data_IF_040251322947
#
_entry.id   IF_040251322947
#
_cell.length_a   1.000
_cell.length_b   1.000
_cell.length_c   1.000
_cell.angle_alpha   90.00
_cell.angle_beta   90.00
_cell.angle_gamma   90.00
#
_symmetry.space_group_name_H-M   'P 1'
#
loop_
_entity.id
_entity.type
_entity.pdbx_description
1 polymer ?
#
# COMPACT_ATOMS: atom_id res chain seq x y z
N UNK A 1 -6.21 -2.04 17.03
CA UNK A 1 -6.97 -0.55 17.68
C UNK A 1 -7.85 -0.83 19.04
N UNK A 2 -7.74 0.38 19.41
CA UNK A 2 -8.90 0.35 20.98
C UNK A 2 -9.75 0.28 20.49
N UNK A 3 -10.79 0.14 21.09
CA UNK A 3 -12.61 -0.10 20.62
C UNK A 3 -12.65 0.96 22.07
N UNK A 4 -13.12 2.69 21.46
CA UNK A 4 -13.61 3.60 22.02
C UNK A 4 -14.85 4.07 22.23
N UNK A 5 -15.70 3.30 21.94
CA UNK A 5 -16.95 3.38 21.75
C UNK A 5 -18.01 2.30 20.64
N UNK A 6 -19.25 2.58 20.37
CA UNK A 6 -19.57 0.81 19.59
C UNK A 6 -19.27 0.31 18.54
N UNK A 7 -19.01 1.73 17.44
CA UNK A 7 -18.30 1.49 16.53
C UNK A 7 -17.67 2.80 16.20
N UNK A 8 -16.74 2.97 17.39
CA UNK A 8 -15.55 4.13 17.17
C UNK A 8 -14.19 3.02 18.06
N UNK A 9 -13.15 3.41 16.56
CA UNK A 9 -12.06 2.72 17.07
C UNK A 9 -10.75 3.63 17.09
N UNK A 10 -9.71 3.62 17.86
CA UNK A 10 -8.76 4.62 17.72
C UNK A 10 -7.68 3.45 17.45
N UNK A 11 -7.01 4.20 16.78
CA UNK A 11 -5.44 3.88 16.22
C UNK A 11 -4.62 4.98 16.67
N UNK A 12 -3.44 4.62 17.34
CA UNK A 12 -2.63 5.21 17.73
C UNK A 12 -0.92 4.44 16.97
N UNK A 13 -0.95 3.52 16.27
CA UNK A 13 0.15 3.24 15.91
C UNK A 13 -0.06 3.66 14.40
N UNK A 14 0.73 4.94 14.09
CA UNK A 14 0.82 5.63 12.72
C UNK A 14 2.17 5.72 12.40
N UNK A 15 2.31 5.57 10.77
CA UNK A 15 3.58 5.74 10.58
C UNK A 15 3.57 6.44 8.75
N UNK A 16 4.85 6.62 9.04
CA UNK A 16 4.75 7.79 7.33
C UNK A 16 5.24 6.62 6.64
N UNK A 17 4.70 6.50 5.13
CA UNK A 17 5.28 5.68 3.96
C UNK A 17 6.10 6.27 2.93
N UNK A 18 6.51 7.62 3.52
CA UNK A 18 7.65 8.39 2.91
C UNK A 18 8.42 9.47 3.26
N UNK A 19 9.99 9.15 3.49
CA UNK A 19 11.01 10.27 4.29
C UNK A 19 10.40 11.62 3.39
N UNK A 20 9.86 11.87 2.44
CA UNK A 20 9.09 13.11 1.91
C UNK A 20 8.17 14.02 2.32
N UNK A 21 7.54 12.84 3.18
CA UNK A 21 6.11 13.50 3.49
C UNK A 21 6.29 12.98 5.21
N UNK A 22 5.49 14.01 5.95
CA UNK A 22 5.05 13.15 7.11
C UNK A 22 3.44 12.94 7.38
N UNK A 23 2.63 13.06 6.47
CA UNK A 23 1.30 11.92 6.07
C UNK A 23 1.95 10.72 6.88
N UNK A 24 0.91 9.83 7.51
CA UNK A 24 0.37 8.87 7.64
C UNK A 24 0.34 7.64 6.41
N UNK A 25 0.96 6.88 6.34
CA UNK A 25 1.17 5.90 4.79
C UNK A 25 -0.75 5.68 4.63
N UNK A 26 -0.90 5.93 3.45
CA UNK A 26 -2.51 6.11 2.66
C UNK A 26 -3.04 4.58 2.91
N UNK A 27 -2.12 3.32 3.07
CA UNK A 27 -2.08 2.06 2.94
C UNK A 27 -2.38 1.31 4.41
N UNK A 28 -2.04 1.91 5.71
CA UNK A 28 -2.01 1.74 6.95
C UNK A 28 -3.26 2.24 7.30
N UNK A 29 -3.75 3.94 6.61
CA UNK A 29 -4.93 4.42 6.80
C UNK A 29 -6.38 3.43 6.62
N UNK A 30 -6.34 2.87 5.07
CA UNK A 30 -6.88 2.26 5.04
C UNK A 30 -7.42 0.87 5.29
N UNK A 31 -6.52 -0.18 5.59
CA UNK A 31 -6.03 -1.30 6.47
C UNK A 31 -6.98 -1.34 7.54
N UNK A 32 -6.76 -0.13 8.60
CA UNK A 32 -7.42 0.35 9.93
C UNK A 32 -8.74 0.63 9.77
N UNK A 33 -9.01 1.24 8.77
CA UNK A 33 -10.58 1.50 8.42
C UNK A 33 -11.36 -0.15 8.15
N UNK A 34 -10.32 -0.80 7.34
CA UNK A 34 -10.71 -2.46 7.14
C UNK A 34 -10.81 -2.51 8.50
N UNK A 35 -10.11 -3.39 8.94
CA UNK A 35 -9.93 -3.95 10.68
C UNK A 35 -11.32 -3.26 11.67
N UNK A 36 -11.42 -1.87 11.03
CA UNK A 36 -12.23 -1.55 12.44
C UNK A 36 -14.09 -1.49 11.90
N UNK A 37 -13.88 -1.37 10.21
CA UNK A 37 -15.49 -2.47 9.62
C UNK A 37 -16.06 -4.09 10.11
N UNK A 38 -14.54 -5.22 9.92
CA UNK A 38 -14.66 -6.16 10.09
C UNK A 38 -15.20 -6.35 11.57
N UNK A 39 -14.39 -5.82 12.80
CA UNK A 39 -14.91 -5.79 14.18
C UNK A 39 -16.61 -5.76 14.00
N UNK A 40 -17.31 -4.91 13.42
CA UNK A 40 -18.55 -4.65 13.14
C UNK A 40 -19.47 -5.69 12.34
N UNK A 41 -18.81 -6.53 11.60
CA UNK A 41 -19.66 -7.75 10.85
C UNK A 41 -19.65 -8.91 11.28
N UNK A 42 -20.45 -9.81 10.90
CA UNK A 42 -20.69 -11.27 11.34
C UNK A 42 -19.31 -12.25 10.81
N UNK A 43 -18.53 -12.70 11.30
CA UNK A 43 -17.12 -13.33 11.22
C UNK A 43 -17.92 -14.84 10.06
N UNK A 44 -18.86 -14.64 9.93
CA UNK A 44 -19.15 -15.41 8.38
C UNK A 44 -19.19 -14.44 7.19
N UNK A 45 -19.15 -13.50 7.44
CA UNK A 45 -18.98 -12.51 6.10
C UNK A 45 -17.26 -12.25 6.03
N UNK A 46 -17.21 -11.85 4.42
CA UNK A 46 -16.00 -11.73 4.12
C UNK A 46 -15.70 -10.56 3.23
N UNK A 47 -14.98 -9.22 3.00
CA UNK A 47 -14.59 -8.13 2.42
C UNK A 47 -14.91 -8.76 0.78
N UNK A 48 -15.24 -8.04 -0.06
CA UNK A 48 -15.29 -8.34 -1.55
C UNK A 48 -15.06 -7.79 -2.35
N UNK A 49 -15.67 -5.94 -1.60
CA UNK A 49 -14.95 -5.08 -2.30
C UNK A 49 -14.78 -3.37 -1.38
N UNK A 50 -14.09 -2.77 -1.52
CA UNK A 50 -14.07 -1.35 -1.00
C UNK A 50 -13.92 -0.38 -1.58
N UNK A 51 -14.60 1.15 -1.80
CA UNK A 51 -14.28 2.10 -2.31
C UNK A 51 -14.19 3.13 -1.76
N UNK A 52 -13.05 4.00 -1.32
CA UNK A 52 -12.18 4.64 -0.57
C UNK A 52 -12.03 6.17 -1.61
N UNK A 53 -11.87 7.25 -0.23
CA UNK A 53 -11.70 8.66 -0.61
C UNK A 53 -10.23 8.89 0.50
N UNK A 54 -9.31 9.17 0.02
CA UNK A 54 -8.30 10.07 0.71
C UNK A 54 -8.79 11.67 0.24
N UNK A 55 -9.45 12.32 1.86
CA UNK A 55 -9.59 13.38 1.62
C UNK A 55 -8.89 14.35 2.25
N UNK A 56 -8.04 14.65 3.45
CA UNK A 56 -6.76 15.38 4.09
C UNK A 56 -5.54 14.77 4.58
N UNK A 57 -4.51 15.15 4.17
CA UNK A 57 -3.48 14.06 4.75
C UNK A 57 -3.19 14.36 6.42
N UNK A 58 -3.43 12.78 6.71
CA UNK A 58 -3.49 12.90 8.33
C UNK A 58 -1.63 12.87 8.97
N UNK A 59 -1.69 13.33 9.80
CA UNK A 59 -0.22 13.33 10.54
C UNK A 59 0.03 11.98 11.12
N UNK A 60 1.10 12.07 11.35
CA UNK A 60 1.42 10.67 12.61
C UNK A 60 1.71 10.92 14.00
N UNK A 61 1.25 12.20 14.46
CA UNK A 61 1.66 12.84 15.90
C UNK A 61 0.24 12.52 16.73
N UNK A 62 -1.05 12.61 16.28
CA UNK A 62 -1.90 12.32 16.90
C UNK A 62 -3.21 10.99 16.49
N UNK A 63 -3.19 10.67 17.10
CA UNK A 63 -4.51 9.29 16.94
C UNK A 63 -5.48 9.41 15.91
N UNK A 64 -6.24 8.62 15.69
CA UNK A 64 -7.00 8.63 14.49
C UNK A 64 -8.16 7.36 14.95
N UNK A 65 -8.83 8.22 14.87
CA UNK A 65 -10.30 7.79 15.11
C UNK A 65 -11.17 6.93 13.84
N UNK A 66 -11.91 6.16 14.12
CA UNK A 66 -12.81 5.38 12.76
C UNK A 66 -13.67 5.23 13.19
N UNK A 67 -14.48 5.93 12.68
CA UNK A 67 -16.21 5.91 13.17
C UNK A 67 -17.33 5.22 11.78
N UNK A 68 -17.42 3.55 12.55
CA UNK A 68 -18.02 2.63 11.60
C UNK A 68 -19.68 3.34 11.62
N UNK A 69 -20.22 3.12 10.62
CA UNK A 69 -21.82 3.11 10.18
C UNK A 69 -22.07 2.43 9.68
N UNK A 70 -22.97 0.72 10.32
CA UNK A 70 -23.75 0.17 9.62
C UNK A 70 -24.59 1.14 8.75
N UNK A 71 -24.56 0.49 6.88
CA UNK A 71 -25.62 1.38 5.82
C UNK A 71 -26.98 -0.08 5.80
N UNK A 72 -26.16 -1.32 5.84
CA UNK A 72 -27.06 -2.50 5.95
C UNK A 72 -26.53 -3.84 6.22
N UNK A 73 -27.33 -4.45 7.24
CA UNK A 73 -27.10 -5.71 7.57
C UNK A 73 -28.15 -6.79 6.47
N UNK A 74 -28.08 -7.46 5.55
CA UNK A 74 -28.46 -8.45 5.01
C UNK A 74 -28.42 -9.97 5.20
N UNK A 75 -28.69 -10.90 5.00
CA UNK A 75 -28.45 -12.41 5.07
C UNK A 75 -26.90 -12.56 4.89
N UNK A 76 -27.19 -12.33 3.25
CA UNK A 76 -25.60 -12.40 2.13
C UNK A 76 -25.00 -11.66 2.55
N UNK A 77 -25.61 -10.09 1.72
CA UNK A 77 -24.63 -8.81 2.40
C UNK A 77 -24.68 -7.88 3.58
N UNK A 78 -23.63 -7.52 3.59
CA UNK A 78 -23.77 -6.44 4.31
C UNK A 78 -22.97 -5.12 4.23
N UNK A 79 -23.38 -4.07 4.40
CA UNK A 79 -22.21 -2.62 3.87
C UNK A 79 -22.00 -1.60 5.35
N UNK A 80 -20.80 -1.07 5.36
CA UNK A 80 -20.38 -0.59 6.45
C UNK A 80 -19.69 0.68 5.85
N UNK A 81 -20.16 2.15 6.20
CA UNK A 81 -19.28 3.44 6.00
C UNK A 81 -18.29 3.18 6.92
N UNK A 82 -17.21 4.18 6.53
CA UNK A 82 -16.15 4.30 7.55
C UNK A 82 -15.85 5.99 7.48
N UNK A 83 -15.68 6.06 8.87
CA UNK A 83 -15.13 7.96 9.04
C UNK A 83 -13.50 7.57 9.42
N UNK A 84 -12.58 8.19 8.90
CA UNK A 84 -11.56 8.18 9.61
C UNK A 84 -11.23 9.66 10.29
N UNK A 85 -11.48 10.17 11.09
CA UNK A 85 -10.99 11.10 11.97
C UNK A 85 -9.99 12.00 12.51
N UNK A 86 -9.47 12.97 12.35
CA UNK A 86 -7.92 13.11 12.71
C UNK A 86 -8.45 14.80 13.38
N UNK A 87 -8.31 15.04 14.38
CA UNK A 87 -8.45 16.37 15.01
C UNK A 87 -10.16 16.91 14.48
N UNK A 88 -10.83 15.93 14.50
CA UNK A 88 -12.29 16.50 14.33
C UNK A 88 -12.80 16.30 12.64
N UNK A 89 -11.48 16.29 12.13
CA UNK A 89 -11.96 16.56 10.90
C UNK A 89 -11.92 15.12 10.08
N UNK A 90 -12.12 14.69 8.75
CA UNK A 90 -12.31 13.66 7.96
C UNK A 90 -11.30 13.77 6.88
N UNK A 91 -10.45 12.80 7.29
CA UNK A 91 -9.23 12.51 6.70
C UNK A 91 -8.97 11.74 5.42
N UNK A 92 -10.23 10.55 5.65
CA UNK A 92 -10.19 9.42 4.80
C UNK A 92 -11.56 8.63 5.41
N UNK A 93 -12.43 8.51 3.75
CA UNK A 93 -13.31 7.87 4.30
C UNK A 93 -13.52 6.37 2.97
N UNK A 94 -14.42 5.30 4.00
CA UNK A 94 -14.66 4.20 2.78
C UNK A 94 -15.95 3.61 3.58
N UNK A 95 -16.56 3.29 2.38
CA UNK A 95 -17.80 1.94 1.89
C UNK A 95 -17.30 0.84 1.89
N UNK A 96 -17.57 -0.30 2.54
CA UNK A 96 -16.99 -1.97 2.48
C UNK A 96 -18.27 -2.40 2.21
N UNK A 97 -18.34 -3.46 1.27
CA UNK A 97 -18.68 -4.66 1.70
C UNK A 97 -18.35 -5.50 1.79
N UNK A 98 -19.45 -6.52 2.66
CA UNK A 98 -19.05 -7.86 2.79
C UNK A 98 -20.15 -8.61 2.40
N UNK A 99 -19.49 -10.30 2.10
CA UNK A 99 -20.69 -11.32 1.55
C UNK A 99 -20.39 -12.30 2.08
N UNK A 100 -21.30 -13.39 2.37
CA UNK A 100 -21.26 -14.61 2.58
C UNK A 100 -20.58 -15.30 1.69
N UNK A 101 -19.54 -16.45 1.66
CA UNK A 101 -18.70 -17.34 1.08
C UNK A 101 -19.88 -17.93 0.12
N UNK A 102 -19.60 -17.94 -0.87
CA UNK A 102 -20.90 -18.81 -1.76
C UNK A 102 -19.60 -19.86 -2.80
N UNK A 103 -20.71 -20.95 -3.52
CA UNK A 103 -19.89 -21.11 -4.77
C UNK A 103 -19.87 -20.63 -5.75
N UNK A 104 -18.63 -20.12 -6.55
CA UNK A 104 -19.06 -18.95 -7.71
C UNK A 104 -19.38 -20.05 -8.66
N UNK A 105 -20.90 -19.35 -9.47
CA UNK A 105 -21.45 -20.00 -10.75
C UNK A 105 -20.45 -19.90 -11.45
N UNK A 106 -19.70 -19.30 -12.10
CA UNK A 106 -18.59 -19.25 -13.03
C UNK A 106 -17.12 -18.64 -12.46
N UNK A 107 -16.03 -19.56 -12.66
CA UNK A 107 -14.64 -18.99 -12.31
C UNK A 107 -14.15 -18.79 -13.47
N UNK A 108 -13.54 -17.59 -13.79
CA UNK A 108 -12.34 -17.22 -14.79
C UNK A 108 -11.20 -15.99 -14.00
N UNK A 109 -10.54 -15.70 -14.70
CA UNK A 109 -9.41 -14.79 -14.58
C UNK A 109 -8.29 -14.46 -15.52
N UNK A 110 -7.68 -13.03 -15.62
CA UNK A 110 -6.63 -12.78 -16.58
C UNK A 110 -5.67 -14.04 -16.10
N UNK A 111 -5.19 -14.25 -17.34
CA UNK A 111 -3.70 -14.98 -17.38
C UNK A 111 -2.29 -14.55 -16.62
N UNK A 112 -1.91 -14.97 -15.78
CA UNK A 112 -0.61 -14.00 -15.16
C UNK A 112 0.52 -13.99 -15.96
N UNK A 113 1.12 -12.76 -16.22
CA UNK A 113 2.17 -12.49 -16.78
C UNK A 113 3.29 -13.49 -16.26
N UNK A 114 4.02 -13.95 -17.48
CA UNK A 114 5.12 -14.98 -17.68
C UNK A 114 6.59 -14.15 -17.39
N UNK A 115 7.13 -13.82 -15.74
CA UNK A 115 8.15 -12.96 -15.53
C UNK A 115 8.73 -14.07 -14.78
N UNK A 116 10.43 -13.41 -14.51
CA UNK A 116 11.74 -14.18 -13.79
C UNK A 116 10.77 -13.84 -12.26
N UNK A 117 10.91 -15.61 -11.82
CA UNK A 117 10.69 -15.70 -10.31
C UNK A 117 11.06 -14.59 -9.26
N UNK A 118 10.73 -14.15 -8.01
CA UNK A 118 11.09 -13.15 -7.07
C UNK A 118 12.56 -13.26 -6.65
N UNK A 119 12.94 -14.83 -6.32
CA UNK A 119 14.21 -15.32 -5.77
C UNK A 119 15.78 -14.84 -7.17
N UNK A 120 14.88 -14.83 -8.48
CA UNK A 120 15.61 -14.38 -9.24
C UNK A 120 15.96 -13.12 -9.65
N UNK A 121 15.04 -11.60 -8.73
CA UNK A 121 14.99 -10.95 -8.77
C UNK A 121 15.56 -10.24 -7.63
N UNK A 122 16.68 -9.24 -7.91
CA UNK A 122 17.18 -8.89 -6.79
C UNK A 122 15.84 -7.64 -5.90
N UNK A 123 16.37 -7.48 -4.71
CA UNK A 123 15.55 -6.69 -3.95
C UNK A 123 16.37 -4.95 -4.14
N UNK A 124 15.08 -4.08 -4.49
CA UNK A 124 15.34 -2.93 -5.25
C UNK A 124 16.32 -2.48 -4.53
N UNK A 125 16.89 -1.96 -3.52
CA UNK A 125 17.91 -1.09 -2.61
C UNK A 125 19.00 -1.72 -2.80
N UNK A 126 18.99 -3.14 -2.47
CA UNK A 126 20.17 -3.83 -2.71
C UNK A 126 21.01 -4.01 -4.11
N UNK A 127 19.89 -3.94 -5.53
CA UNK A 127 20.17 -4.10 -6.75
C UNK A 127 20.90 -2.43 -7.03
N UNK A 128 19.94 -1.42 -6.57
CA UNK A 128 20.15 -0.18 -7.15
C UNK A 128 21.90 0.21 -6.64
N UNK A 129 22.33 -0.34 -5.60
CA UNK A 129 23.62 -0.07 -4.98
C UNK A 129 24.51 -0.81 -5.66
N UNK A 130 24.12 -2.04 -5.81
CA UNK A 130 25.24 -2.75 -7.37
C UNK A 130 25.13 -1.93 -8.43
N UNK A 131 24.03 -1.73 -8.99
CA UNK A 131 23.92 -0.60 -10.51
C UNK A 131 24.86 0.55 -10.38
N UNK A 132 24.78 1.00 -8.88
CA UNK A 132 25.58 2.56 -9.08
C UNK A 132 27.23 1.98 -9.00
N UNK A 133 27.44 0.96 -7.61
CA UNK A 133 29.13 0.25 -8.19
C UNK A 133 29.70 -0.04 -9.46
N UNK A 134 28.92 -0.53 -10.09
CA UNK A 134 29.00 -1.04 -11.36
C UNK A 134 28.99 0.08 -12.57
N UNK A 135 28.09 1.11 -12.33
CA UNK A 135 28.54 2.43 -13.11
C UNK A 135 29.13 3.62 -12.49
N UNK A 136 29.94 3.36 -11.27
CA UNK A 136 31.42 3.64 -10.51
C UNK A 136 32.45 3.21 -11.58
N UNK A 137 32.52 1.85 -11.82
CA UNK A 137 33.11 1.06 -12.34
C UNK A 137 33.20 1.54 -13.79
N UNK A 138 32.21 1.94 -14.64
CA UNK A 138 32.51 2.27 -16.34
C UNK A 138 31.85 1.47 -16.87
N UNK A 139 31.09 0.70 -16.25
CA UNK A 139 30.18 -0.70 -16.81
C UNK A 139 29.06 0.13 -17.78
N UNK A 140 27.94 0.69 -16.85
CA UNK A 140 27.07 1.91 -17.48
C UNK A 140 27.18 3.29 -17.21
N UNK A 141 26.60 4.36 -18.13
CA UNK A 141 26.47 5.24 -18.34
C UNK A 141 25.16 6.07 -17.62
N UNK A 142 25.39 5.93 -16.37
CA UNK A 142 23.87 6.85 -15.70
C UNK A 142 23.54 8.35 -15.85
N UNK A 143 22.75 8.91 -16.49
CA UNK A 143 22.41 10.39 -16.10
C UNK A 143 22.77 10.90 -14.77
N UNK A 144 23.64 12.13 -14.74
CA UNK A 144 24.09 12.53 -13.22
C UNK A 144 22.66 12.61 -12.08
N UNK A 145 21.84 13.50 -12.72
CA UNK A 145 20.79 14.15 -12.01
C UNK A 145 20.07 12.60 -11.53
N UNK A 146 19.72 11.71 -12.03
CA UNK A 146 18.91 10.19 -12.44
C UNK A 146 20.14 9.73 -10.82
N UNK A 147 21.83 9.32 -11.60
CA UNK A 147 21.85 8.45 -10.14
C UNK A 147 22.16 9.25 -8.77
N UNK A 148 22.53 10.93 -8.31
CA UNK A 148 22.14 11.67 -7.77
C UNK A 148 20.91 11.32 -6.63
N UNK A 149 19.77 11.62 -7.79
CA UNK A 149 18.04 10.59 -6.97
C UNK A 149 18.17 9.65 -6.76
N UNK A 150 18.61 8.52 -6.85
CA UNK A 150 18.99 6.88 -6.85
C UNK A 150 20.08 6.65 -5.36
N UNK A 151 21.11 7.75 -5.47
CA UNK A 151 21.59 7.84 -3.84
C UNK A 151 20.54 8.48 -2.91
N UNK A 152 20.38 9.46 -3.41
CA UNK A 152 19.62 10.09 -2.32
C UNK A 152 18.52 9.33 -1.68
N UNK A 153 17.91 8.58 -2.48
CA UNK A 153 16.85 7.57 -2.41
C UNK A 153 17.10 5.94 -1.52
N UNK A 154 18.41 5.74 -1.73
CA UNK A 154 18.64 4.55 -1.15
C UNK A 154 19.35 5.50 0.22
N UNK A 155 19.75 6.49 0.35
CA UNK A 155 20.44 6.91 1.66
C UNK A 155 19.03 7.53 2.30
N UNK A 156 18.04 7.50 2.00
CA UNK A 156 16.88 7.76 2.53
C UNK A 156 15.55 7.08 3.31
N UNK A 157 16.11 5.20 2.72
CA UNK A 157 15.35 4.06 2.59
C UNK A 157 15.14 3.84 3.96
N UNK A 158 15.91 4.31 5.09
CA UNK A 158 15.13 4.26 6.70
C UNK A 158 14.86 4.93 7.47
N UNK A 159 14.99 6.66 6.70
CA UNK A 159 14.75 7.65 7.34
C UNK A 159 13.14 7.47 8.25
N UNK A 160 12.67 6.68 7.76
CA UNK A 160 11.22 6.85 8.43
C UNK A 160 10.78 5.33 8.56
N UNK A 161 12.32 4.73 9.06
CA UNK A 161 11.73 3.21 9.87
C UNK A 161 12.32 2.31 8.19
N UNK A 162 12.22 1.12 8.80
CA UNK A 162 12.26 0.03 7.44
C UNK A 162 11.53 0.03 6.50
N UNK A 163 11.69 -0.19 5.00
CA UNK A 163 10.74 -0.39 3.97
C UNK A 163 9.49 -0.94 4.30
N UNK A 164 8.50 -0.27 3.89
CA UNK A 164 7.19 -0.72 4.20
C UNK A 164 6.73 -2.18 3.54
N UNK A 165 7.28 -2.43 2.53
CA UNK A 165 7.72 -3.32 1.51
C UNK A 165 8.56 -3.93 0.89
N UNK A 166 9.27 -5.14 0.74
CA UNK A 166 10.45 -5.41 -0.04
C UNK A 166 9.85 -5.56 -0.96
N UNK A 167 10.74 -4.72 -2.40
CA UNK A 167 10.05 -4.88 -3.73
C UNK A 167 11.51 -5.48 -4.59
N UNK A 168 10.58 -6.32 -5.12
CA UNK A 168 11.42 -6.95 -6.67
C UNK A 168 11.56 -6.65 -8.02
N UNK A 169 11.64 -5.32 -7.98
CA UNK A 169 10.99 -5.42 -9.89
C UNK A 169 12.05 -6.64 -11.04
N UNK A 170 10.97 -7.36 -11.89
CA UNK A 170 11.86 -8.52 -12.76
C UNK A 170 12.45 -7.63 -13.56
N UNK A 171 12.91 -6.39 -14.06
CA UNK A 171 13.72 -6.02 -14.52
C UNK A 171 13.78 -4.36 -13.84
N UNK A 172 15.31 -4.48 -13.31
CA UNK A 172 15.67 -3.01 -12.30
C UNK A 172 15.89 -2.27 -12.92
N UNK A 173 16.76 -2.03 -14.03
CA UNK A 173 16.80 -1.07 -15.08
C UNK A 173 16.23 -0.27 -15.59
N UNK A 174 15.38 -1.19 -15.81
CA UNK A 174 14.14 -0.58 -15.96
C UNK A 174 12.94 0.02 -15.66
N UNK A 175 12.84 -0.65 -14.49
CA UNK A 175 11.84 -0.15 -13.02
C UNK A 175 12.44 1.07 -12.87
N UNK A 176 14.18 1.42 -12.30
CA UNK A 176 14.57 2.77 -11.88
C UNK A 176 14.77 3.86 -13.26
N UNK A 177 14.13 3.24 -14.79
CA UNK A 177 13.95 4.23 -15.70
C UNK A 177 15.67 4.35 -16.25
N UNK A 178 16.66 3.32 -16.02
CA UNK A 178 17.79 3.59 -16.41
C UNK A 178 17.99 3.19 -18.01
N UNK A 179 16.91 2.38 -18.69
CA UNK A 179 17.10 1.63 -19.89
C UNK A 179 15.05 1.89 -20.46
N UNK A 180 14.93 1.93 -21.64
CA UNK A 180 14.13 2.36 -22.53
C UNK A 180 13.11 0.88 -22.45
N UNK A 181 12.26 0.77 -21.89
CA UNK A 181 11.80 -0.08 -22.16
C UNK A 181 10.77 -0.53 -23.51
N UNK A 182 10.92 -2.18 -23.91
CA UNK A 182 10.35 -2.58 -25.21
C UNK A 182 8.86 -2.04 -25.50
N UNK A 183 8.25 -2.53 -24.28
CA UNK A 183 6.66 -1.72 -23.96
C UNK A 183 6.47 -0.94 -23.10
N UNK A 184 6.36 0.30 -23.67
CA UNK A 184 6.16 1.85 -22.71
C UNK A 184 4.29 1.18 -21.92
N UNK A 185 5.02 1.45 -20.26
CA UNK A 185 4.52 1.39 -19.67
C UNK A 185 4.18 0.22 -19.25
N UNK A 186 4.42 -0.63 -19.22
CA UNK A 186 4.59 -2.22 -18.60
C UNK A 186 6.03 -2.43 -17.49
N UNK A 187 5.63 -2.73 -16.53
CA UNK A 187 6.84 -2.62 -15.63
C UNK A 187 6.33 -4.10 -14.65
N UNK A 188 6.85 -4.87 -14.26
CA UNK A 188 6.42 -5.81 -13.45
C UNK A 188 6.96 -5.90 -11.81
N UNK A 189 6.23 -5.77 -11.27
CA UNK A 189 7.45 -5.91 -9.60
C UNK A 189 6.46 -6.83 -8.65
N UNK A 190 7.77 -8.07 -8.24
CA UNK A 190 7.21 -8.57 -6.82
C UNK A 190 6.89 -7.93 -5.46
N UNK A 191 6.23 -7.49 -4.95
CA UNK A 191 5.80 -6.96 -3.68
C UNK A 191 5.78 -7.48 -1.99
N UNK A 192 6.58 -8.12 -1.32
CA UNK A 192 6.13 -8.83 0.15
C UNK A 192 6.19 -7.96 0.99
#
# INVERSE_FOLDING_TARGET
>A
MERIGDNVFRSTYLRSGSPRSPAVYGGLLFAQALAAAEETVSERLRVHSIHSMFILAAGISKPIDYFVKTLRDGRSFCTRWVEAKQRGHIVFTCQISFHSPEEAAMKHQAKMPEVAPPEHCPELYDGAEQLLEQAAQGHYQINPVREERLRQRIKDKFKVGAPLFEMRPTDLEEFLALKMSPEPNKSFVWVK
#
